data_IF_892533745674
#
_entry.id   IF_892533745674
#
_cell.length_a   1.000
_cell.length_b   1.000
_cell.length_c   1.000
_cell.angle_alpha   90.00
_cell.angle_beta   90.00
_cell.angle_gamma   90.00
#
_symmetry.space_group_name_H-M   'P 1'
#
loop_
_entity.id
_entity.type
_entity.pdbx_description
1 polymer ?
#
# COMPACT_ATOMS: atom_id res chain seq x y z
N UNK A 1 12.86 -14.48 10.61
CA UNK A 1 11.76 -13.83 9.39
C UNK A 1 11.75 -14.88 8.97
N UNK A 2 9.78 -15.13 8.33
CA UNK A 2 9.84 -16.01 7.19
C UNK A 2 9.53 -14.53 6.16
N UNK A 3 10.03 -14.75 4.97
CA UNK A 3 10.06 -14.44 3.70
C UNK A 3 8.66 -13.20 3.69
N UNK A 4 7.42 -13.97 3.62
CA UNK A 4 6.20 -13.46 3.40
C UNK A 4 6.02 -12.18 4.60
N UNK A 5 6.83 -12.49 6.15
CA UNK A 5 6.37 -11.58 6.88
C UNK A 5 7.13 -9.90 6.89
N UNK A 6 8.70 -10.17 5.83
CA UNK A 6 9.08 -9.21 5.79
C UNK A 6 8.86 -8.52 4.77
N UNK A 7 8.15 -8.96 3.66
CA UNK A 7 7.26 -7.98 2.35
C UNK A 7 5.96 -7.60 3.05
N UNK A 8 5.70 -8.07 4.19
CA UNK A 8 4.56 -7.14 4.35
C UNK A 8 4.78 -6.04 5.33
N UNK A 9 5.76 -5.74 5.99
CA UNK A 9 6.39 -5.12 6.63
C UNK A 9 6.99 -3.89 6.10
N UNK A 10 7.27 -3.94 5.04
CA UNK A 10 7.75 -3.25 3.62
C UNK A 10 6.89 -2.85 3.19
N UNK A 11 5.70 -3.37 2.69
CA UNK A 11 4.34 -2.74 2.40
C UNK A 11 4.19 -1.86 2.78
N UNK A 12 3.65 -2.23 4.75
CA UNK A 12 2.79 -0.94 5.60
C UNK A 12 4.52 0.52 5.90
N UNK A 13 5.45 -0.66 5.99
CA UNK A 13 6.91 0.90 5.98
C UNK A 13 6.55 1.74 4.64
N UNK A 14 5.70 1.56 3.65
CA UNK A 14 5.86 2.30 2.42
C UNK A 14 4.72 3.12 2.60
N UNK A 15 3.96 2.34 3.05
CA UNK A 15 2.78 3.32 2.99
C UNK A 15 2.65 4.54 4.12
N UNK A 16 3.01 3.96 5.19
CA UNK A 16 3.15 5.06 6.44
C UNK A 16 4.69 5.83 6.01
N UNK A 17 5.74 6.07 5.12
CA UNK A 17 6.78 6.91 4.77
C UNK A 17 5.74 7.71 3.55
N UNK A 18 5.41 7.37 2.38
CA UNK A 18 4.35 7.85 1.86
C UNK A 18 3.72 9.27 2.37
N UNK A 19 2.83 8.47 3.49
CA UNK A 19 1.23 9.12 3.81
C UNK A 19 1.66 9.30 5.43
N UNK A 20 2.67 10.13 5.82
CA UNK A 20 3.12 10.14 7.30
C UNK A 20 1.29 10.44 8.50
N UNK A 21 0.17 11.03 7.54
CA UNK A 21 -0.74 11.30 7.95
C UNK A 21 -1.53 10.13 8.32
N UNK A 22 -1.00 8.98 8.06
CA UNK A 22 -1.85 7.67 8.65
C UNK A 22 -0.69 6.97 10.11
N UNK A 23 0.34 7.75 9.96
CA UNK A 23 1.09 8.07 11.21
C UNK A 23 0.92 8.06 12.20
N UNK A 24 0.34 9.56 12.34
CA UNK A 24 -0.30 10.71 12.96
C UNK A 24 -1.02 10.28 13.99
N UNK A 25 -0.72 9.68 15.05
CA UNK A 25 -1.40 9.70 16.10
C UNK A 25 -2.34 10.43 17.11
N UNK A 26 -1.75 11.82 16.75
CA UNK A 26 -2.58 13.08 16.98
C UNK A 26 -3.80 13.45 16.15
N UNK A 27 -3.93 13.16 14.91
CA UNK A 27 -4.93 13.49 14.04
C UNK A 27 -5.30 11.85 13.89
N UNK A 28 -5.34 11.14 14.55
CA UNK A 28 -5.60 9.26 13.98
C UNK A 28 -6.58 9.33 15.28
N UNK A 29 -8.24 9.95 15.53
CA UNK A 29 -8.79 9.30 16.86
C UNK A 29 -9.99 8.48 15.96
N UNK A 30 -9.69 7.55 16.89
CA UNK A 30 -11.10 6.59 16.59
C UNK A 30 -12.54 7.07 17.03
N UNK A 31 -13.03 7.07 15.84
CA UNK A 31 -14.84 7.10 15.92
C UNK A 31 -14.72 8.73 15.76
N UNK A 32 -13.98 9.40 15.39
CA UNK A 32 -13.88 10.99 14.86
C UNK A 32 -13.72 11.21 13.48
N UNK A 33 -12.40 10.48 13.04
CA UNK A 33 -12.48 10.17 11.82
C UNK A 33 -12.46 8.72 10.90
N UNK A 34 -12.66 9.21 9.91
CA UNK A 34 -13.23 7.76 8.78
C UNK A 34 -11.40 7.21 8.91
N UNK A 35 -10.92 6.27 9.53
CA UNK A 35 -9.49 6.42 9.43
C UNK A 35 -9.32 4.86 8.63
N UNK A 36 -10.49 3.87 8.71
CA UNK A 36 -10.16 2.68 7.62
C UNK A 36 -10.35 3.29 6.11
N UNK A 37 -11.23 4.38 6.13
CA UNK A 37 -11.27 4.56 4.48
C UNK A 37 -9.67 5.64 4.05
N UNK A 38 -9.07 6.25 5.00
CA UNK A 38 -8.15 7.54 4.62
C UNK A 38 -7.22 6.20 4.66
N UNK A 39 -6.91 5.05 5.29
CA UNK A 39 -6.03 4.13 5.44
C UNK A 39 -6.18 3.12 3.86
N UNK A 40 -7.56 2.81 3.92
CA UNK A 40 -7.47 2.06 2.37
C UNK A 40 -7.25 3.12 0.95
N UNK A 41 -7.17 3.86 1.03
CA UNK A 41 -7.14 4.88 -0.05
C UNK A 41 -5.49 5.34 0.16
N UNK A 42 -4.55 5.45 1.21
CA UNK A 42 -3.61 5.47 1.39
C UNK A 42 -2.82 4.46 0.62
N UNK A 43 -3.42 3.15 1.16
CA UNK A 43 -2.65 1.87 0.79
C UNK A 43 -3.44 1.77 -0.43
N UNK A 44 -4.22 2.05 -1.37
CA UNK A 44 -4.28 1.89 -2.67
C UNK A 44 -3.39 3.00 -3.56
N UNK A 45 -3.46 4.06 -3.02
CA UNK A 45 -2.29 4.86 -3.84
C UNK A 45 -0.61 4.70 -3.75
N UNK A 46 -0.28 4.15 -2.72
CA UNK A 46 0.96 3.54 -2.22
C UNK A 46 1.02 1.95 -3.34
N UNK A 47 -0.08 1.39 -3.43
CA UNK A 47 0.18 0.16 -4.80
C UNK A 47 -0.22 0.85 -6.02
N UNK A 48 -0.78 1.93 -6.39
CA UNK A 48 -0.46 2.32 -7.60
C UNK A 48 0.83 2.97 -8.05
N UNK A 49 1.28 3.80 -6.81
CA UNK A 49 2.76 4.17 -6.68
C UNK A 49 4.14 2.78 -7.15
N UNK A 50 3.98 1.74 -6.53
CA UNK A 50 4.32 0.85 -6.42
C UNK A 50 4.23 0.39 -8.25
N UNK A 51 3.01 0.08 -8.65
CA UNK A 51 3.20 -0.27 -10.04
C UNK A 51 3.80 0.79 -11.21
N UNK A 52 4.21 1.86 -11.01
CA UNK A 52 4.93 2.82 -11.12
C UNK A 52 6.31 3.11 -11.13
N UNK A 53 6.48 2.97 -10.21
CA UNK A 53 7.85 2.95 -9.63
C UNK A 53 8.64 1.38 -9.25
N UNK A 54 7.92 0.67 -9.03
CA UNK A 54 8.58 -0.32 -8.39
C UNK A 54 8.05 -0.39 -7.01
N UNK A 55 8.58 -1.66 -6.25
CA UNK A 55 9.28 -1.71 -4.96
C UNK A 55 10.65 -2.88 -4.64
N UNK A 56 11.04 -2.81 -3.43
CA UNK A 56 11.81 -3.83 -2.70
C UNK A 56 11.21 -5.21 -2.72
N UNK A 57 9.71 -5.17 -2.46
CA UNK A 57 9.12 -6.33 -2.63
C UNK A 57 9.23 -6.93 -3.88
N UNK A 58 8.78 -6.35 -4.98
CA UNK A 58 9.01 -6.97 -6.42
C UNK A 58 10.58 -7.33 -6.46
N UNK A 59 11.21 -6.80 -6.34
CA UNK A 59 13.14 -7.08 -6.45
C UNK A 59 13.13 -8.03 -6.34
N UNK A 60 13.00 -7.99 -4.61
CA UNK A 60 13.11 -9.01 -3.82
C UNK A 60 12.63 -10.58 -3.99
N UNK A 61 11.29 -10.56 -4.81
CA UNK A 61 11.15 -11.94 -5.72
C UNK A 61 10.97 -12.03 -6.94
N UNK A 62 11.54 -10.96 -7.72
CA UNK A 62 12.16 -10.84 -8.90
C UNK A 62 10.59 -10.76 -9.92
N UNK A 63 9.91 -10.60 -9.31
CA UNK A 63 8.38 -10.61 -9.79
C UNK A 63 8.21 -8.94 -10.38
N UNK A 64 7.99 -8.65 -11.87
CA UNK A 64 7.85 -7.27 -11.80
C UNK A 64 6.19 -7.16 -11.58
N UNK A 65 5.78 -5.92 -11.22
CA UNK A 65 4.77 -5.03 -11.06
C UNK A 65 4.13 -5.47 -12.04
N UNK A 66 2.99 -5.46 -11.95
CA UNK A 66 1.80 -5.04 -13.11
C UNK A 66 1.99 -3.45 -13.75
N UNK A 67 1.45 -3.09 -14.29
CA UNK A 67 0.91 -1.88 -15.11
C UNK A 67 -0.08 -1.27 -14.01
N UNK A 68 -0.07 0.03 -13.92
CA UNK A 68 -1.49 0.36 -13.42
C UNK A 68 -2.76 0.14 -13.90
N UNK A 69 -3.10 0.22 -15.51
CA UNK A 69 -4.25 -0.21 -16.70
C UNK A 69 -4.12 -1.58 -16.42
N UNK A 70 -3.20 -3.17 -16.10
CA UNK A 70 -3.91 -4.58 -15.52
C UNK A 70 -4.26 -4.33 -14.11
N UNK A 71 -3.44 -3.21 -12.58
CA UNK A 71 -4.45 -3.47 -11.85
C UNK A 71 -5.48 -2.61 -11.60
N UNK A 72 -5.72 -1.74 -12.45
CA UNK A 72 -7.30 -1.19 -12.37
C UNK A 72 -8.46 -2.24 -12.96
N UNK A 73 -7.77 -3.04 -14.05
CA UNK A 73 -8.70 -4.17 -14.77
C UNK A 73 -9.32 -5.17 -13.46
N UNK A 74 -7.80 -6.23 -13.14
CA UNK A 74 -8.34 -5.96 -11.82
C UNK A 74 -8.93 -6.02 -10.60
N UNK A 75 -8.82 -4.90 -10.54
CA UNK A 75 -10.20 -4.45 -9.14
C UNK A 75 -11.44 -4.27 -10.03
N UNK A 76 -11.53 -3.86 -10.78
CA UNK A 76 -13.09 -3.86 -11.60
C UNK A 76 -13.71 -5.19 -11.75
N UNK A 77 -12.51 -6.41 -11.70
CA UNK A 77 -13.17 -7.86 -11.94
C UNK A 77 -13.52 -8.87 -10.57
N UNK A 78 -13.39 -7.71 -9.62
CA UNK A 78 -13.21 -8.43 -8.09
C UNK A 78 -14.90 -7.90 -7.88
N UNK A 79 -15.21 -6.73 -7.87
CA UNK A 79 -16.72 -6.10 -8.01
C UNK A 79 -17.95 -7.21 -9.02
#
# INVERSE_FOLDING_TARGET
MSKARICVEWGFGKVVQQFAFVDFKKNLKLYLQPIERIYAVAALLTKCHTCLYGSMTSEYFGIMSPTLQEYFNMLNTIQ
#
